data_IF_234998400167
#
_entry.id   IF_234998400167
#
_cell.length_a   1.000
_cell.length_b   1.000
_cell.length_c   1.000
_cell.angle_alpha   90.00
_cell.angle_beta   90.00
_cell.angle_gamma   90.00
#
_symmetry.space_group_name_H-M   'P 1'
#
loop_
_entity.id
_entity.type
_entity.pdbx_description
1 polymer ?
#
# COMPACT_ATOMS: atom_id res chain seq x y z
N UNK A 1 0.33 3.28 6.79
CA UNK A 1 -0.45 3.06 5.55
C UNK A 1 -1.65 3.05 6.06
N UNK A 2 -1.68 2.49 7.02
CA UNK A 2 -3.04 1.22 7.18
C UNK A 2 -4.18 2.64 7.96
N UNK A 3 -3.98 3.26 8.21
CA UNK A 3 -4.81 4.56 8.54
C UNK A 3 -5.46 5.22 6.98
N UNK A 4 -4.67 5.31 6.62
CA UNK A 4 -5.01 6.19 4.71
C UNK A 4 -5.69 4.67 4.36
N UNK A 5 -5.71 3.30 4.31
CA UNK A 5 -6.37 2.16 3.82
C UNK A 5 -8.25 2.53 4.37
N UNK A 6 -8.18 2.70 5.79
CA UNK A 6 -9.29 2.96 6.53
C UNK A 6 -9.87 3.89 6.07
N UNK A 7 -9.25 4.73 5.75
CA UNK A 7 -9.74 6.07 5.36
C UNK A 7 -10.72 6.13 3.98
N UNK A 8 -9.61 4.80 3.01
CA UNK A 8 -10.22 4.72 1.70
C UNK A 8 -11.61 4.24 1.62
N UNK A 9 -11.47 2.72 3.09
CA UNK A 9 -12.85 2.29 2.82
C UNK A 9 -13.61 2.94 3.28
N UNK A 10 -13.71 3.98 3.90
CA UNK A 10 -14.58 4.74 4.62
C UNK A 10 -15.45 5.70 3.73
N UNK A 11 -14.40 6.21 2.73
CA UNK A 11 -14.76 7.09 1.94
C UNK A 11 -15.81 5.88 0.31
N UNK A 12 -15.94 4.52 0.67
CA UNK A 12 -16.11 3.87 -0.25
C UNK A 12 -15.34 3.45 -1.79
N UNK A 13 -13.71 3.60 -1.50
CA UNK A 13 -13.20 3.35 -2.53
C UNK A 13 -13.04 1.66 -2.52
N UNK A 14 -13.20 1.63 -4.26
CA UNK A 14 -13.35 -0.17 -4.09
C UNK A 14 -11.77 -0.49 -4.98
N UNK A 15 -11.35 0.23 -5.67
CA UNK A 15 -10.41 -0.13 -6.43
C UNK A 15 -9.36 0.86 -6.06
N UNK A 16 -7.53 1.03 -5.10
CA UNK A 16 -6.94 1.34 -5.06
C UNK A 16 -5.78 1.02 -5.49
N UNK A 17 -4.62 2.02 -6.02
CA UNK A 17 -3.31 1.37 -6.54
C UNK A 17 -2.42 2.06 -5.08
N UNK A 18 -1.27 1.45 -4.50
CA UNK A 18 -0.76 1.97 -3.63
C UNK A 18 0.55 2.06 -3.98
N UNK A 19 1.25 3.24 -3.98
CA UNK A 19 2.45 3.24 -4.18
C UNK A 19 3.19 3.99 -3.27
N UNK A 20 4.76 2.58 -3.22
CA UNK A 20 5.27 3.28 -2.08
C UNK A 20 6.66 3.51 -2.59
N UNK A 21 7.42 3.94 -1.98
CA UNK A 21 8.82 4.23 -2.07
C UNK A 21 10.10 3.38 -1.82
N UNK A 22 9.66 2.44 -1.20
CA UNK A 22 10.70 1.25 -0.85
C UNK A 22 10.38 -0.12 -1.02
N UNK A 23 11.33 -0.09 -2.11
CA UNK A 23 10.95 -1.45 -2.79
C UNK A 23 10.86 -2.87 -2.27
N UNK A 24 11.49 -2.76 -0.56
CA UNK A 24 11.59 -4.05 0.09
C UNK A 24 9.92 -4.31 0.56
N UNK A 25 9.62 -2.90 0.81
CA UNK A 25 7.97 -3.53 1.71
C UNK A 25 6.87 -3.43 0.47
N UNK A 26 7.24 -2.86 -1.05
CA UNK A 26 6.31 -3.49 -2.21
C UNK A 26 6.19 -4.77 -2.32
N UNK A 27 7.85 -5.16 -2.55
CA UNK A 27 8.07 -6.99 -2.32
C UNK A 27 7.36 -7.88 -1.43
N UNK A 28 7.36 -6.93 -0.04
CA UNK A 28 7.15 -8.26 0.61
C UNK A 28 4.82 -7.81 0.99
N UNK A 29 4.42 -6.88 0.58
CA UNK A 29 2.84 -6.66 0.28
C UNK A 29 2.90 -7.49 -0.66
N UNK A 30 3.42 -8.19 -2.04
CA UNK A 30 3.06 -8.61 -3.10
C UNK A 30 3.31 -10.29 -3.11
N UNK A 31 4.11 -10.10 -1.67
CA UNK A 31 4.18 -12.09 -1.46
C UNK A 31 5.82 -12.56 -1.70
N UNK A 32 6.58 -11.65 -2.28
CA UNK A 32 7.81 -12.03 -3.09
C UNK A 32 8.84 -12.22 -2.04
N UNK A 33 8.67 -11.70 -0.82
CA UNK A 33 9.66 -11.98 0.65
C UNK A 33 9.01 -11.90 1.23
N UNK A 34 9.36 -12.67 2.46
CA UNK A 34 8.78 -12.96 3.78
C UNK A 34 9.05 -12.12 4.96
N UNK A 35 8.42 -12.18 5.72
CA UNK A 35 8.36 -10.93 6.74
C UNK A 35 8.60 -11.82 7.82
N UNK A 36 9.96 -11.25 8.38
CA UNK A 36 10.22 -12.27 9.93
C UNK A 36 9.76 -11.26 11.03
N UNK A 37 10.50 -9.96 11.65
CA UNK A 37 10.15 -9.71 12.18
C UNK A 37 8.58 -9.67 13.35
N UNK A 38 8.20 -9.67 14.24
CA UNK A 38 6.91 -10.43 14.45
C UNK A 38 5.89 -8.92 14.59
N UNK A 39 6.43 -7.86 14.85
CA UNK A 39 5.71 -6.48 15.15
C UNK A 39 5.33 -6.33 13.53
N UNK A 40 6.16 -6.19 12.68
CA UNK A 40 6.11 -5.94 11.33
C UNK A 40 4.72 -6.79 10.92
N UNK A 41 5.48 -8.24 11.28
CA UNK A 41 4.43 -9.28 10.95
C UNK A 41 3.17 -8.48 10.87
N UNK A 42 2.65 -8.61 12.31
CA UNK A 42 1.20 -8.44 12.92
C UNK A 42 0.75 -7.09 12.28
N UNK A 43 1.64 -6.06 11.69
CA UNK A 43 0.91 -4.76 10.72
C UNK A 43 0.43 -5.00 9.34
N UNK A 44 1.57 -6.27 8.91
CA UNK A 44 1.16 -6.87 7.46
C UNK A 44 0.07 -7.65 7.60
N UNK A 45 -0.08 -8.23 9.01
CA UNK A 45 -1.63 -9.19 8.37
C UNK A 45 -2.81 -8.35 8.81
N UNK A 46 -2.27 -6.63 9.56
CA UNK A 46 -3.77 -6.06 9.33
C UNK A 46 -3.93 -5.29 8.29
N UNK A 47 -3.04 -5.12 7.36
CA UNK A 47 -3.16 -4.66 5.86
C UNK A 47 -3.71 -5.79 4.85
N UNK A 48 -3.52 -7.38 5.58
CA UNK A 48 -4.10 -8.29 4.54
C UNK A 48 -6.10 -8.45 4.83
N UNK A 49 -6.04 -7.88 6.23
CA UNK A 49 -7.61 -7.72 6.23
C UNK A 49 -8.06 -6.84 5.78
N UNK A 50 -7.43 -5.28 5.76
CA UNK A 50 -8.18 -4.70 5.10
C UNK A 50 -8.04 -4.74 3.63
N UNK A 51 -7.57 -5.39 3.12
CA UNK A 51 -7.54 -5.75 1.69
C UNK A 51 -9.09 -6.59 1.34
N UNK A 52 -9.09 -7.00 1.55
CA UNK A 52 -10.58 -7.59 1.92
C UNK A 52 -11.75 -6.61 1.37
N UNK A 53 -11.77 -5.40 2.26
CA UNK A 53 -12.72 -4.55 1.89
C UNK A 53 -13.05 -3.96 -0.11
N UNK A 54 -11.77 -3.90 -0.50
CA UNK A 54 -11.70 -3.42 -1.62
C UNK A 54 -11.54 -4.37 -2.68
N UNK A 55 -12.51 -4.28 -3.60
CA UNK A 55 -11.87 -5.34 -5.06
C UNK A 55 -11.24 -5.16 -5.75
N UNK A 56 -10.52 -4.61 -5.89
CA UNK A 56 -8.96 -4.48 -6.40
C UNK A 56 -7.47 -3.62 -5.85
N UNK A 57 -7.03 -4.33 -4.98
CA UNK A 57 -5.86 -3.39 -4.59
C UNK A 57 -4.26 -3.73 -5.19
N UNK A 58 -3.50 -2.57 -5.47
CA UNK A 58 -2.21 -3.32 -5.90
C UNK A 58 -1.19 -2.18 -5.18
N UNK A 59 0.16 -3.31 -5.09
CA UNK A 59 1.01 -2.48 -4.68
C UNK A 59 2.43 -2.48 -5.55
N UNK A 60 2.54 -1.17 -5.96
CA UNK A 60 3.52 -0.39 -7.14
C UNK A 60 4.73 0.49 -6.29
N UNK A 61 5.71 -0.24 -6.96
CA UNK A 61 7.41 0.55 -6.26
C UNK A 61 7.29 1.72 -7.16
N UNK A 62 7.70 2.89 -6.79
CA UNK A 62 7.65 4.12 -7.27
C UNK A 62 8.71 4.99 -6.80
N UNK A 63 10.42 5.17 -7.58
CA UNK A 63 11.30 6.37 -7.13
C UNK A 63 10.42 7.25 -6.31
N UNK A 64 11.25 8.01 -5.74
CA UNK A 64 10.25 9.49 -4.75
C UNK A 64 9.84 10.22 -5.56
N UNK A 65 11.25 10.39 -6.56
CA UNK A 65 11.40 11.78 -7.99
C UNK A 65 10.54 11.58 -8.57
N UNK A 66 9.75 10.34 -9.17
CA UNK A 66 8.52 9.40 -10.25
C UNK A 66 7.74 9.38 -9.64
N UNK A 67 7.05 9.82 -8.24
CA UNK A 67 5.75 9.87 -7.73
C UNK A 67 4.79 10.40 -8.40
N UNK A 68 4.51 10.95 -9.30
CA UNK A 68 3.38 11.61 -9.41
C UNK A 68 3.36 11.64 -11.67
N UNK A 69 4.09 10.37 -11.80
CA UNK A 69 3.69 9.96 -13.11
C UNK A 69 3.45 8.36 -13.11
N UNK A 70 1.92 8.20 -13.01
CA UNK A 70 1.40 7.02 -12.31
C UNK A 70 0.11 7.04 -13.94
N UNK A 71 0.13 5.92 -14.58
CA UNK A 71 -0.89 5.82 -15.16
C UNK A 71 -1.79 4.52 -14.21
N UNK A 72 -2.74 4.72 -13.57
CA UNK A 72 -3.93 3.87 -13.28
C UNK A 72 -4.65 3.61 -13.17
N UNK A 73 -5.51 2.12 -13.52
CA UNK A 73 -6.64 2.06 -13.71
C UNK A 73 -7.72 1.78 -12.68
N UNK A 74 -7.09 2.28 -11.25
CA UNK A 74 -7.73 2.28 -10.44
C UNK A 74 -8.50 3.58 -10.08
N UNK A 75 -9.72 3.38 -9.26
CA UNK A 75 -10.48 4.63 -8.86
C UNK A 75 -9.71 5.55 -7.92
N UNK A 76 -8.81 4.92 -7.20
CA UNK A 76 -7.78 5.66 -6.34
C UNK A 76 -6.39 5.64 -6.11
N UNK A 77 -5.68 6.50 -6.30
CA UNK A 77 -4.07 5.98 -6.07
C UNK A 77 -3.74 6.53 -4.85
N UNK A 78 -3.01 5.85 -3.84
CA UNK A 78 -2.34 6.30 -2.81
C UNK A 78 -0.87 6.23 -3.03
N UNK A 79 -0.31 7.52 -2.78
CA UNK A 79 1.25 7.96 -2.30
C UNK A 79 1.65 7.50 -1.06
N UNK A 80 2.34 6.67 -0.64
CA UNK A 80 3.01 7.03 0.79
C UNK A 80 4.72 6.76 0.61
N UNK A 81 5.40 7.31 1.54
CA UNK A 81 6.53 8.08 1.17
C UNK A 81 7.27 7.45 2.86
N UNK A 82 7.46 6.65 2.94
CA UNK A 82 8.30 6.04 4.21
C UNK A 82 9.24 6.99 4.95
N UNK A 83 9.69 7.80 4.16
CA UNK A 83 10.86 8.95 4.96
C UNK A 83 10.20 10.24 5.08
N UNK A 84 9.11 9.95 4.83
CA UNK A 84 8.38 11.17 5.39
C UNK A 84 7.33 11.42 6.53
N UNK A 85 7.17 10.23 7.33
CA UNK A 85 5.91 10.42 8.30
C UNK A 85 7.05 10.52 9.74
N UNK A 86 6.22 11.36 10.51
CA UNK A 86 7.12 12.30 11.51
C UNK A 86 6.70 11.32 12.73
#
# INVERSE_FOLDING_TARGET
>A
MIELLCDAIYHGIQSIEVCLDLQLVVLQLNGMYRIRDSTLLRRFLRVRLLEQKFENITYIHIPRKYNQVVDSYANYVLYWHLLHRH
#
